data_IF_307194548010
#
_entry.id   IF_307194548010
#
_cell.length_a   1.000
_cell.length_b   1.000
_cell.length_c   1.000
_cell.angle_alpha   90.00
_cell.angle_beta   90.00
_cell.angle_gamma   90.00
#
_symmetry.space_group_name_H-M   'P 1'
#
loop_
_entity.id
_entity.type
_entity.pdbx_description
1 polymer ?
#
# COMPACT_ATOMS: atom_id res chain seq x y z
N UNK A 1 21.28 -64.85 -24.68
CA UNK A 1 21.67 -63.86 -23.94
C UNK A 1 22.50 -62.55 -24.86
N UNK A 2 21.86 -61.24 -25.22
CA UNK A 2 22.21 -60.64 -25.67
C UNK A 2 22.59 -59.15 -25.32
N UNK A 3 23.53 -58.39 -24.95
CA UNK A 3 23.71 -57.34 -24.19
C UNK A 3 23.79 -56.47 -25.06
N UNK A 4 22.37 -55.64 -25.63
CA UNK A 4 22.19 -54.70 -26.15
C UNK A 4 22.93 -53.42 -25.41
N UNK A 5 23.98 -52.96 -26.36
CA UNK A 5 25.00 -51.63 -25.83
C UNK A 5 24.24 -50.23 -26.63
N UNK A 6 24.06 -49.47 -25.34
CA UNK A 6 23.05 -48.15 -25.79
C UNK A 6 24.58 -46.94 -26.18
N UNK A 7 24.14 -46.44 -27.25
CA UNK A 7 25.35 -45.53 -27.59
C UNK A 7 25.76 -43.94 -26.56
N UNK A 8 26.77 -43.51 -26.24
CA UNK A 8 26.84 -42.75 -25.43
C UNK A 8 27.08 -41.71 -27.25
N UNK A 9 25.98 -40.39 -27.19
CA UNK A 9 26.21 -39.77 -28.17
C UNK A 9 25.55 -38.19 -26.85
N UNK A 10 26.44 -37.98 -25.94
CA UNK A 10 26.71 -36.84 -24.94
C UNK A 10 26.27 -35.53 -26.31
N UNK A 11 25.38 -34.63 -25.83
CA UNK A 11 25.53 -33.55 -25.90
C UNK A 11 25.66 -32.83 -26.80
N UNK A 12 24.86 -32.38 -27.92
CA UNK A 12 25.33 -30.92 -29.04
C UNK A 12 23.59 -30.53 -28.46
N UNK A 13 24.33 -29.33 -26.96
CA UNK A 13 22.74 -28.50 -27.07
C UNK A 13 22.88 -27.07 -28.24
N UNK A 14 22.59 -27.07 -29.52
CA UNK A 14 22.96 -26.33 -30.27
C UNK A 14 22.65 -24.54 -29.57
N UNK A 15 23.15 -23.66 -29.64
CA UNK A 15 23.23 -22.23 -29.00
C UNK A 15 21.76 -21.72 -29.78
N UNK A 16 20.51 -21.80 -29.23
CA UNK A 16 19.55 -21.40 -29.66
C UNK A 16 19.72 -20.01 -29.33
N UNK A 17 19.37 -19.00 -30.70
CA UNK A 17 19.79 -17.93 -30.27
C UNK A 17 18.38 -16.80 -30.23
N UNK A 18 18.65 -16.70 -28.49
CA UNK A 18 17.39 -16.39 -27.54
C UNK A 18 17.69 -14.68 -28.30
N UNK A 19 16.60 -13.67 -28.99
CA UNK A 19 16.66 -12.46 -28.58
C UNK A 19 16.94 -11.99 -27.25
N UNK A 20 18.14 -11.55 -26.64
CA UNK A 20 17.95 -10.90 -25.33
C UNK A 20 17.14 -9.52 -25.58
N UNK A 21 15.81 -9.60 -25.29
CA UNK A 21 14.76 -8.30 -25.87
C UNK A 21 13.82 -8.74 -24.33
N UNK A 22 14.47 -8.02 -23.38
CA UNK A 22 13.46 -7.87 -22.25
C UNK A 22 13.89 -7.08 -21.64
N UNK A 23 14.66 -6.20 -21.27
CA UNK A 23 15.40 -4.97 -20.66
C UNK A 23 14.25 -3.34 -21.19
N UNK A 24 13.33 -3.41 -20.63
CA UNK A 24 12.94 -1.79 -20.24
C UNK A 24 14.50 -0.94 -19.68
N UNK A 25 14.38 -0.48 -20.58
CA UNK A 25 15.66 0.66 -19.97
C UNK A 25 15.01 1.46 -18.83
N UNK A 26 15.42 1.22 -17.64
CA UNK A 26 15.65 1.83 -16.36
C UNK A 26 15.04 2.97 -16.08
N UNK A 27 15.22 4.01 -17.39
CA UNK A 27 15.15 5.62 -17.35
C UNK A 27 13.57 5.96 -17.24
N UNK A 28 12.40 5.35 -17.15
CA UNK A 28 11.34 5.95 -17.31
C UNK A 28 10.33 5.08 -16.72
N UNK A 29 10.81 4.73 -15.00
CA UNK A 29 9.47 4.59 -14.20
C UNK A 29 9.51 5.52 -12.86
N UNK A 30 7.85 6.09 -13.21
CA UNK A 30 7.58 6.27 -11.60
C UNK A 30 8.45 5.96 -10.28
N UNK A 31 8.02 6.26 -9.29
CA UNK A 31 8.35 5.97 -7.79
C UNK A 31 7.49 4.28 -7.91
N UNK A 32 8.39 3.11 -8.53
CA UNK A 32 7.83 1.89 -8.05
C UNK A 32 6.85 1.45 -7.53
N UNK A 33 5.51 1.24 -7.90
CA UNK A 33 4.14 1.22 -7.14
C UNK A 33 4.52 0.59 -5.85
N UNK A 34 5.29 -0.20 -5.50
CA UNK A 34 5.62 -0.48 -4.07
C UNK A 34 5.80 0.35 -3.00
N UNK A 35 6.71 1.40 -3.60
CA UNK A 35 6.90 2.65 -2.85
C UNK A 35 6.19 3.39 -2.41
N UNK A 36 5.18 3.07 -3.51
CA UNK A 36 4.00 4.44 -2.93
C UNK A 36 2.41 3.51 -2.45
N UNK A 37 2.72 2.33 -2.15
CA UNK A 37 1.61 1.49 -1.27
C UNK A 37 2.44 1.35 0.47
N UNK A 38 4.08 1.54 0.19
CA UNK A 38 4.53 1.85 1.22
C UNK A 38 4.39 3.10 1.99
N UNK A 39 4.58 3.83 1.21
CA UNK A 39 4.58 5.18 1.93
C UNK A 39 2.94 5.85 2.06
N UNK A 40 2.23 5.30 1.91
CA UNK A 40 0.27 5.26 2.01
C UNK A 40 0.25 4.68 3.30
N UNK A 41 1.30 3.02 3.70
CA UNK A 41 1.22 2.56 4.93
C UNK A 41 1.53 3.67 6.05
N UNK A 42 2.41 3.86 5.75
CA UNK A 42 3.19 4.78 6.31
C UNK A 42 2.86 6.31 6.62
N UNK A 43 1.83 6.51 5.93
CA UNK A 43 0.65 8.16 6.02
C UNK A 43 -0.52 7.67 6.78
N UNK A 44 -0.78 6.79 6.63
CA UNK A 44 -2.17 6.23 7.24
C UNK A 44 -1.54 5.58 8.74
N UNK A 45 -0.58 5.06 9.13
CA UNK A 45 -0.20 5.06 10.21
C UNK A 45 -0.23 6.09 11.71
N UNK A 46 0.64 7.64 10.62
CA UNK A 46 0.63 8.51 11.19
C UNK A 46 -0.91 8.93 11.29
N UNK A 47 -2.18 9.11 10.91
CA UNK A 47 -3.18 9.47 10.93
C UNK A 47 -4.06 8.67 11.62
N UNK A 48 -3.84 7.68 11.89
CA UNK A 48 -4.96 6.54 12.58
C UNK A 48 -4.20 5.90 13.78
N UNK A 49 -2.83 5.94 13.85
CA UNK A 49 -2.14 5.21 14.16
C UNK A 49 -1.94 4.14 14.30
N UNK A 50 -0.60 3.26 14.61
CA UNK A 50 -0.25 1.66 14.43
C UNK A 50 -1.28 0.87 15.00
N UNK A 51 -1.61 1.09 15.96
CA UNK A 51 -2.47 -0.09 16.94
C UNK A 51 -3.86 -0.24 15.79
N UNK A 52 -4.37 0.57 15.72
CA UNK A 52 -5.83 1.29 15.11
C UNK A 52 -5.75 0.61 13.02
N UNK A 53 -4.43 0.87 12.39
CA UNK A 53 -4.39 0.27 11.45
C UNK A 53 -4.04 -0.76 11.47
N UNK A 54 -3.12 -2.03 12.48
CA UNK A 54 -2.74 -2.94 12.04
C UNK A 54 -4.67 -3.73 12.52
N UNK A 55 -5.32 -3.17 13.57
CA UNK A 55 -6.90 -3.86 14.02
C UNK A 55 -7.72 -3.82 12.63
N UNK A 56 -7.67 -2.96 11.42
CA UNK A 56 -8.14 -2.92 10.66
C UNK A 56 -7.63 -3.52 9.29
N UNK A 57 -6.61 -3.98 9.36
CA UNK A 57 -5.71 -4.86 8.47
C UNK A 57 -5.73 -6.00 8.89
N UNK A 58 -5.77 -6.39 10.03
CA UNK A 58 -6.28 -8.45 11.15
C UNK A 58 -5.00 -8.67 10.96
N UNK A 59 -3.94 -7.55 11.30
CA UNK A 59 -2.70 -7.89 11.58
C UNK A 59 -2.50 -7.53 12.96
N UNK A 60 -1.11 -8.11 13.14
CA UNK A 60 -0.85 -7.59 14.51
C UNK A 60 0.67 -6.35 14.21
N UNK A 61 0.51 -5.25 15.23
CA UNK A 61 1.21 -4.46 15.24
C UNK A 61 3.02 -4.87 14.74
N UNK A 62 3.21 -6.19 14.95
CA UNK A 62 4.72 -6.44 14.71
C UNK A 62 4.65 -6.78 13.17
N UNK A 63 3.51 -7.07 12.74
CA UNK A 63 3.40 -7.68 11.54
C UNK A 63 3.07 -6.23 10.83
N UNK A 64 2.63 -5.09 11.07
CA UNK A 64 2.78 -3.97 10.25
C UNK A 64 3.98 -3.28 9.88
N UNK A 65 4.77 -3.54 11.27
CA UNK A 65 6.44 -2.72 11.03
C UNK A 65 7.15 -3.97 10.17
N UNK A 66 6.82 -5.24 9.57
CA UNK A 66 7.36 -5.86 8.78
C UNK A 66 6.98 -5.36 7.34
N UNK A 67 5.89 -4.90 7.25
CA UNK A 67 5.28 -4.59 5.91
C UNK A 67 5.97 -3.02 5.50
N UNK A 68 6.06 -2.20 6.95
CA UNK A 68 6.62 -0.97 6.71
C UNK A 68 8.24 -0.67 6.57
N UNK A 69 8.90 -1.76 6.88
CA UNK A 69 10.42 -1.95 6.71
C UNK A 69 10.67 -2.10 5.26
N UNK A 70 9.57 -2.97 4.30
CA UNK A 70 9.45 -3.67 2.98
C UNK A 70 10.21 -5.12 3.25
N UNK A 71 10.63 -5.35 4.16
CA UNK A 71 10.34 -6.48 4.59
C UNK A 71 9.42 -8.27 3.97
N UNK A 72 7.78 -7.35 4.00
CA UNK A 72 7.25 -7.84 3.83
C UNK A 72 6.01 -6.95 3.15
N UNK A 73 6.07 -7.81 1.37
CA UNK A 73 5.19 -6.71 0.58
C UNK A 73 3.74 -6.31 0.91
N UNK A 74 3.26 -5.30 0.60
CA UNK A 74 1.77 -4.38 0.97
C UNK A 74 0.72 -5.26 -0.13
N UNK A 75 -0.43 -5.88 0.23
CA UNK A 75 -1.32 -6.40 -0.80
C UNK A 75 -2.25 -5.58 -1.38
N UNK A 76 -2.61 -5.62 -2.60
CA UNK A 76 -4.05 -4.91 -2.75
C UNK A 76 -5.18 -4.65 -1.88
N UNK A 77 -5.27 -5.83 -1.39
CA UNK A 77 -6.06 -6.00 0.26
C UNK A 77 -6.24 -5.01 0.72
N UNK A 78 -4.85 -5.07 1.18
CA UNK A 78 -4.54 -3.81 2.37
C UNK A 78 -4.19 -2.70 2.13
N UNK A 79 -3.69 -2.25 0.92
CA UNK A 79 -3.88 -0.88 0.34
C UNK A 79 -5.69 -0.32 0.09
N UNK A 80 -6.49 -1.14 -0.07
CA UNK A 80 -7.78 -0.69 0.22
C UNK A 80 -8.64 -1.14 1.47
N UNK A 81 -8.07 -1.84 2.18
CA UNK A 81 -8.61 -1.37 3.93
C UNK A 81 -8.26 -0.14 4.30
N UNK A 82 -6.40 -0.24 4.20
CA UNK A 82 -6.05 1.47 4.53
C UNK A 82 -7.35 2.19 3.82
N UNK A 83 -7.07 2.41 2.74
CA UNK A 83 -8.41 3.47 2.19
C UNK A 83 -9.51 3.89 2.75
N UNK A 84 -10.19 2.87 2.86
CA UNK A 84 -11.36 2.70 3.57
C UNK A 84 -11.31 3.58 5.17
N UNK A 85 -10.55 2.70 5.76
CA UNK A 85 -10.18 3.63 7.30
C UNK A 85 -9.63 4.90 7.40
N UNK A 86 -8.91 5.26 6.14
CA UNK A 86 -8.88 6.61 5.93
C UNK A 86 -10.09 7.48 5.45
N UNK A 87 -10.85 6.99 5.03
CA UNK A 87 -11.77 7.73 4.15
C UNK A 87 -12.97 7.93 5.71
N UNK A 88 -13.05 6.58 6.43
CA UNK A 88 -13.92 6.75 7.62
C UNK A 88 -13.49 7.76 8.70
N UNK A 89 -12.26 8.11 8.87
CA UNK A 89 -11.44 8.99 9.60
C UNK A 89 -11.69 10.29 9.31
N UNK A 90 -11.76 10.95 7.90
CA UNK A 90 -12.16 11.82 7.05
C UNK A 90 -13.39 11.96 7.40
N UNK A 91 -14.42 11.57 7.60
CA UNK A 91 -15.66 11.58 7.64
C UNK A 91 -15.60 11.98 9.26
N UNK A 92 -15.67 11.38 9.77
CA UNK A 92 -15.19 11.97 11.63
C UNK A 92 -14.86 13.53 11.74
N UNK A 93 -13.84 13.71 10.66
CA UNK A 93 -13.24 15.05 11.54
C UNK A 93 -13.98 16.02 10.26
N UNK A 94 -14.36 15.86 9.22
CA UNK A 94 -15.80 16.75 8.38
C UNK A 94 -16.89 16.97 9.35
N UNK A 95 -17.12 15.89 10.16
CA UNK A 95 -18.47 15.84 11.39
C UNK A 95 -17.86 16.71 11.88
N UNK A 96 -17.29 16.79 12.81
CA UNK A 96 -16.36 17.58 13.64
C UNK A 96 -16.39 19.00 13.28
N UNK A 97 -15.57 19.34 11.92
CA UNK A 97 -15.59 20.53 11.50
C UNK A 97 -16.72 21.27 11.83
N UNK A 98 -17.46 20.51 11.05
CA UNK A 98 -19.00 21.12 10.77
C UNK A 98 -20.02 21.54 12.14
N UNK A 99 -19.26 20.95 13.37
CA UNK A 99 -20.08 20.72 14.69
C UNK A 99 -19.63 22.51 15.35
N UNK A 100 -17.98 22.79 14.85
CA UNK A 100 -17.54 23.54 15.18
C UNK A 100 -17.70 24.88 14.12
N UNK A 101 -18.05 25.16 12.92
CA UNK A 101 -18.70 25.79 12.15
C UNK A 101 -19.89 26.47 12.65
N UNK A 102 -21.04 25.31 13.10
CA UNK A 102 -22.20 26.03 13.77
C UNK A 102 -21.99 26.48 14.88
N UNK A 103 -21.45 26.25 15.79
CA UNK A 103 -20.85 27.51 17.01
C UNK A 103 -20.61 28.53 16.75
N UNK A 104 -19.61 28.96 15.42
CA UNK A 104 -19.08 30.40 15.23
C UNK A 104 -20.39 30.68 14.92
N UNK A 105 -21.60 30.29 13.85
CA UNK A 105 -22.47 30.89 13.12
C UNK A 105 -23.61 31.32 14.11
N UNK A 106 -23.75 30.15 15.06
CA UNK A 106 -24.72 30.50 16.38
C UNK A 106 -24.26 31.62 17.62
N UNK A 107 -23.33 32.07 17.19
CA UNK A 107 -22.42 33.34 17.73
C UNK A 107 -22.28 34.78 17.18
N UNK A 108 -22.35 34.48 15.55
CA UNK A 108 -22.80 35.83 14.82
C UNK A 108 -24.25 36.04 15.30
N UNK A 109 -24.98 35.27 15.26
CA UNK A 109 -26.98 35.74 15.23
C UNK A 109 -27.32 36.04 16.71
N UNK A 110 -26.11 36.33 17.34
CA UNK A 110 -26.64 36.21 18.93
C UNK A 110 -26.09 37.50 19.40
N UNK A 111 -25.21 38.54 18.59
CA UNK A 111 -24.67 39.63 19.11
C UNK A 111 -25.22 40.73 18.42
N UNK A 112 -26.65 40.98 18.83
CA UNK A 112 -27.66 41.74 17.73
C UNK A 112 -28.38 42.43 18.29
N UNK A 113 -28.41 42.57 19.78
CA UNK A 113 -30.11 43.59 20.62
C UNK A 113 -28.90 44.16 21.98
N UNK A 114 -28.62 45.02 22.56
CA UNK A 114 -28.66 45.36 23.33
C UNK A 114 -27.55 46.58 23.26
N UNK A 115 -28.60 47.91 23.67
CA UNK A 115 -28.52 49.16 23.27
C UNK A 115 -27.61 49.56 24.85
#
# INVERSE_FOLDING_TARGET
>A
MMISAAPLEARQSQPSSQPTNCSPIREQRGLPIAMLRMAGLEGAATLLGKGRLADELCITVRALNYKMNAERGVSDGEVRATAAALEERAELFLTHARKLRAVVDVKSNGEGVGR
#
